data_IF_649269942374
#
_entry.id   IF_649269942374
#
_cell.length_a   1.000
_cell.length_b   1.000
_cell.length_c   1.000
_cell.angle_alpha   90.00
_cell.angle_beta   90.00
_cell.angle_gamma   90.00
#
_symmetry.space_group_name_H-M   'P 1'
#
loop_
_entity.id
_entity.type
_entity.pdbx_description
1 polymer ?
#
# COMPACT_ATOMS: atom_id res chain seq x y z
N UNK A 1 56.17 -18.31 18.14
CA UNK A 1 55.34 -17.08 17.78
C UNK A 1 55.37 -16.79 16.66
N UNK A 2 54.37 -16.84 15.68
CA UNK A 2 54.82 -16.56 14.32
C UNK A 2 53.49 -15.78 13.83
N UNK A 3 54.27 -14.54 13.40
CA UNK A 3 53.17 -12.93 13.10
C UNK A 3 52.63 -13.04 11.99
N UNK A 4 51.66 -14.39 11.14
CA UNK A 4 50.91 -14.96 10.34
C UNK A 4 49.48 -15.54 10.53
N UNK A 5 49.04 -15.22 11.57
CA UNK A 5 47.95 -15.88 11.71
C UNK A 5 46.67 -14.55 12.05
N UNK A 6 47.23 -13.18 11.97
CA UNK A 6 45.68 -12.41 12.55
C UNK A 6 45.65 -11.29 11.54
N UNK A 7 45.46 -11.48 10.44
CA UNK A 7 45.16 -10.63 9.07
C UNK A 7 44.23 -11.48 7.92
N UNK A 8 42.92 -12.25 8.68
CA UNK A 8 42.17 -12.75 8.12
C UNK A 8 40.55 -12.51 8.77
N UNK A 9 40.36 -11.55 9.34
CA UNK A 9 39.23 -10.91 9.76
C UNK A 9 38.71 -9.66 9.12
N UNK A 10 39.02 -9.33 7.47
CA UNK A 10 38.27 -7.88 7.00
C UNK A 10 38.61 -8.62 5.75
N UNK A 11 37.20 -9.36 4.91
CA UNK A 11 36.98 -9.82 3.66
C UNK A 11 36.07 -10.13 3.64
N UNK A 12 34.98 -9.87 3.78
CA UNK A 12 33.81 -9.91 3.36
C UNK A 12 32.55 -9.04 4.15
N UNK A 13 32.04 -7.83 3.81
CA UNK A 13 31.45 -7.04 3.60
C UNK A 13 30.21 -7.79 2.22
N UNK A 14 29.77 -8.83 2.57
CA UNK A 14 28.82 -8.94 2.03
C UNK A 14 27.82 -8.29 1.41
N UNK A 15 27.33 -7.25 0.72
CA UNK A 15 26.70 -6.76 0.18
C UNK A 15 24.91 -7.73 0.82
N UNK A 16 24.68 -6.78 1.42
CA UNK A 16 22.92 -7.31 1.83
C UNK A 16 21.99 -6.39 1.32
N UNK A 17 21.93 -6.68 -0.21
CA UNK A 17 20.92 -6.23 -0.59
C UNK A 17 20.23 -7.08 -1.49
N UNK A 18 20.42 -8.48 -1.62
CA UNK A 18 18.88 -8.95 -2.47
C UNK A 18 18.78 -9.69 -1.17
N UNK A 19 17.58 -8.96 0.02
CA UNK A 19 16.28 -9.80 0.12
C UNK A 19 15.61 -10.54 -1.06
N UNK A 20 15.59 -11.57 -1.47
CA UNK A 20 15.13 -12.60 -2.52
C UNK A 20 13.88 -12.50 -2.27
N UNK A 21 12.89 -12.29 -3.91
CA UNK A 21 11.04 -12.39 -2.73
C UNK A 21 10.88 -13.10 -2.67
N UNK A 22 11.48 -15.12 -2.65
CA UNK A 22 11.48 -15.86 -1.81
C UNK A 22 11.64 -16.01 -0.45
N UNK A 23 12.59 -15.04 0.45
CA UNK A 23 12.85 -14.76 1.96
C UNK A 23 11.80 -13.85 2.30
N UNK A 24 11.47 -12.83 1.36
CA UNK A 24 10.19 -11.79 1.40
C UNK A 24 8.42 -12.54 1.91
N UNK A 25 8.62 -13.71 0.58
CA UNK A 25 7.25 -14.54 0.50
C UNK A 25 7.33 -15.20 1.83
N UNK A 26 8.35 -16.03 2.32
CA UNK A 26 8.65 -16.65 3.37
C UNK A 26 8.23 -16.20 5.38
N UNK A 27 9.05 -14.70 4.90
CA UNK A 27 8.90 -14.29 5.89
C UNK A 27 6.97 -13.88 5.69
N UNK A 28 6.35 -13.30 5.02
CA UNK A 28 5.52 -12.78 4.88
C UNK A 28 3.97 -13.68 5.39
N UNK A 29 4.41 -15.20 4.55
CA UNK A 29 4.06 -16.57 4.78
C UNK A 29 3.67 -16.86 6.01
N UNK A 30 4.98 -16.65 6.84
CA UNK A 30 4.88 -17.27 8.28
C UNK A 30 3.91 -16.35 9.46
N UNK A 31 3.37 -15.31 8.84
CA UNK A 31 2.48 -14.36 8.82
C UNK A 31 1.18 -15.42 8.68
N UNK A 32 0.50 -16.34 9.77
CA UNK A 32 -0.52 -17.20 8.93
C UNK A 32 -2.02 -16.70 9.02
N UNK A 33 -1.87 -15.35 9.88
CA UNK A 33 -3.79 -14.71 10.17
C UNK A 33 -3.76 -13.62 8.82
N UNK A 34 -2.83 -13.26 9.09
CA UNK A 34 -2.75 -11.45 8.65
C UNK A 34 -2.31 -11.30 7.10
N UNK A 35 -1.43 -12.28 6.43
CA UNK A 35 -1.27 -11.82 5.08
C UNK A 35 -1.97 -12.92 4.18
N UNK A 36 -2.37 -12.70 3.15
CA UNK A 36 -3.77 -13.04 1.92
C UNK A 36 -2.72 -12.97 1.02
N UNK A 37 -2.53 -14.15 0.27
CA UNK A 37 -2.10 -14.17 -1.09
C UNK A 37 -2.84 -14.04 -1.89
N UNK A 38 -2.87 -13.29 -3.28
CA UNK A 38 -3.82 -13.11 -4.36
C UNK A 38 -3.10 -13.31 -5.45
N UNK A 39 -3.80 -13.08 -6.44
CA UNK A 39 -3.19 -13.49 -7.54
C UNK A 39 -2.31 -12.31 -8.35
N UNK A 40 -1.01 -12.58 -8.54
CA UNK A 40 -0.37 -11.32 -8.85
C UNK A 40 -0.06 -10.81 -9.68
N UNK A 41 -0.30 -9.25 -9.60
CA UNK A 41 -0.68 -8.28 -10.38
C UNK A 41 0.41 -7.12 -10.95
N UNK A 42 0.55 -7.23 -12.17
CA UNK A 42 1.73 -6.21 -12.60
C UNK A 42 1.36 -5.25 -12.86
N UNK A 43 2.03 -3.84 -12.53
CA UNK A 43 1.60 -2.18 -11.65
C UNK A 43 2.28 -1.94 -13.22
N UNK A 44 0.82 -1.38 -14.28
CA UNK A 44 1.04 -0.83 -15.69
C UNK A 44 1.28 0.94 -15.53
N UNK A 45 2.14 1.72 -16.05
CA UNK A 45 1.75 2.98 -16.45
C UNK A 45 0.74 3.15 -17.50
N UNK A 46 0.02 4.43 -18.08
CA UNK A 46 -1.21 4.37 -19.05
C UNK A 46 -0.71 4.02 -20.36
N UNK A 47 0.14 3.99 -20.42
CA UNK A 47 0.19 2.95 -22.04
C UNK A 47 0.74 1.82 -21.81
N UNK A 48 0.19 0.92 -21.31
CA UNK A 48 0.38 -0.02 -20.59
C UNK A 48 1.98 -0.78 -20.78
N UNK A 49 3.29 -0.76 -20.69
CA UNK A 49 4.32 -0.66 -20.08
C UNK A 49 4.24 -0.70 -18.87
N UNK A 50 4.65 -1.67 -18.06
CA UNK A 50 5.39 -1.63 -16.55
C UNK A 50 5.67 -0.42 -16.19
N UNK A 51 5.62 -0.08 -15.04
CA UNK A 51 5.51 0.96 -14.61
C UNK A 51 6.91 0.97 -14.04
N UNK A 52 7.97 2.07 -13.79
CA UNK A 52 9.58 2.23 -13.75
C UNK A 52 9.01 2.67 -12.40
N UNK A 53 9.77 2.61 -11.25
CA UNK A 53 9.70 2.91 -9.94
C UNK A 53 10.20 4.12 -10.08
N UNK A 54 11.03 5.07 -10.92
CA UNK A 54 11.19 6.56 -11.64
C UNK A 54 10.00 7.19 -12.21
N UNK A 55 8.82 6.65 -12.09
CA UNK A 55 7.73 7.01 -13.04
C UNK A 55 7.03 7.19 -11.84
N UNK A 56 7.22 6.77 -10.21
CA UNK A 56 6.04 7.04 -9.43
C UNK A 56 7.18 8.19 -8.09
N UNK A 57 6.45 9.70 -8.82
CA UNK A 57 6.83 10.76 -8.03
C UNK A 57 6.53 11.15 -6.43
N UNK A 58 7.59 11.13 -5.71
CA UNK A 58 7.72 11.51 -4.47
C UNK A 58 6.48 12.19 -4.17
N UNK A 59 6.03 12.17 -2.78
CA UNK A 59 4.92 12.92 -2.55
C UNK A 59 3.53 12.71 -3.10
N UNK A 60 3.22 12.78 -4.22
CA UNK A 60 2.33 12.34 -5.51
C UNK A 60 1.39 11.22 -4.78
N UNK A 61 -0.14 11.18 -4.88
CA UNK A 61 -1.22 10.51 -4.78
C UNK A 61 -1.72 9.57 -5.76
N UNK A 62 -1.18 8.17 -6.37
CA UNK A 62 -1.11 7.30 -6.77
C UNK A 62 -2.67 6.40 -6.97
N UNK A 63 -3.63 5.97 -7.74
CA UNK A 63 -4.51 5.13 -7.66
C UNK A 63 -3.90 3.61 -8.82
N UNK A 64 -4.12 2.74 -8.31
CA UNK A 64 -4.90 1.63 -8.93
C UNK A 64 -5.54 0.27 -8.11
N UNK A 65 -5.97 -0.71 -8.79
CA UNK A 65 -7.23 -1.38 -8.08
C UNK A 65 -6.66 -2.83 -7.97
N UNK A 66 -7.11 -3.00 -6.88
CA UNK A 66 -6.31 -4.80 -6.55
C UNK A 66 -6.55 -5.23 -5.13
N UNK A 67 -7.40 -6.10 -4.84
CA UNK A 67 -7.37 -7.83 -5.73
C UNK A 67 -7.97 -7.62 -6.86
N UNK A 68 -9.75 -6.95 -6.34
CA UNK A 68 -10.44 -6.94 -7.51
C UNK A 68 -10.64 -5.50 -8.76
N UNK A 69 -11.44 -5.52 -9.27
CA UNK A 69 -11.31 -4.38 -10.82
C UNK A 69 -11.74 -3.28 -10.08
N UNK A 70 -12.72 -2.98 -8.41
CA UNK A 70 -13.14 -2.31 -8.12
C UNK A 70 -13.06 -2.39 -6.53
N UNK A 71 -11.64 -2.45 -6.12
CA UNK A 71 -10.90 -2.14 -4.98
C UNK A 71 -9.54 -1.57 -5.45
N UNK A 72 -9.84 0.27 -4.83
CA UNK A 72 -8.60 0.93 -5.28
C UNK A 72 -7.81 0.94 -4.55
N UNK A 73 -6.52 0.98 -4.39
CA UNK A 73 -5.68 1.18 -3.86
C UNK A 73 -4.32 2.17 -4.09
N UNK A 74 -3.90 2.88 -2.88
CA UNK A 74 -3.00 4.18 -3.23
C UNK A 74 -1.51 3.35 -3.29
N UNK A 75 -0.76 3.73 -4.33
CA UNK A 75 0.63 3.89 -4.53
C UNK A 75 1.38 5.25 -4.30
N UNK A 76 1.93 4.93 -3.15
CA UNK A 76 3.13 6.47 -2.91
C UNK A 76 4.58 6.06 -3.16
N UNK A 77 5.30 7.07 -3.59
CA UNK A 77 6.34 7.15 -2.59
C UNK A 77 6.83 8.18 -2.22
N UNK A 78 7.63 7.89 -0.64
CA UNK A 78 7.51 8.90 0.52
C UNK A 78 8.67 9.36 0.04
N UNK A 79 9.67 8.74 -0.93
CA UNK A 79 11.21 9.52 -1.10
C UNK A 79 12.33 9.26 -0.49
N UNK A 80 12.09 8.13 0.60
CA UNK A 80 12.93 8.00 1.79
C UNK A 80 12.73 6.18 2.15
N UNK A 81 13.47 5.83 2.33
CA UNK A 81 13.25 4.34 3.06
C UNK A 81 13.11 4.05 3.82
N UNK A 82 11.83 3.07 3.57
CA UNK A 82 10.37 2.85 4.55
C UNK A 82 11.05 1.62 5.14
N UNK A 83 10.95 1.40 6.15
CA UNK A 83 11.78 0.23 7.02
C UNK A 83 10.27 -0.80 7.19
N UNK A 84 11.13 -1.86 7.65
CA UNK A 84 9.69 -2.89 8.06
C UNK A 84 9.54 -2.21 9.33
N UNK A 85 8.71 -2.73 9.77
CA UNK A 85 7.83 -2.43 11.64
C UNK A 85 6.97 -3.57 12.08
N UNK A 86 7.15 -3.88 12.86
CA UNK A 86 6.10 -4.39 13.33
C UNK A 86 4.89 -3.45 13.91
N UNK A 87 3.70 -4.06 13.48
CA UNK A 87 2.23 -3.02 13.59
C UNK A 87 1.55 -3.88 14.59
N UNK A 88 0.81 -3.49 15.37
CA UNK A 88 0.16 -4.27 16.81
C UNK A 88 -1.60 -3.67 16.98
N UNK A 89 -2.71 -5.13 16.80
CA UNK A 89 -4.02 -4.26 16.56
C UNK A 89 -3.98 -4.27 18.18
N UNK A 90 -5.42 -3.84 17.86
CA UNK A 90 -6.40 -3.24 18.81
C UNK A 90 -6.37 -4.79 20.15
N UNK A 91 -6.19 -5.98 19.52
CA UNK A 91 -7.13 -6.95 20.31
C UNK A 91 -5.26 -7.73 20.75
N UNK A 92 -4.28 -6.82 20.84
CA UNK A 92 -3.44 -7.57 20.98
C UNK A 92 -2.26 -8.04 20.24
N UNK A 93 -3.22 -8.71 19.04
CA UNK A 93 -1.92 -9.48 17.65
C UNK A 93 -0.81 -8.62 16.96
N UNK A 94 -0.13 -8.82 16.49
CA UNK A 94 0.58 -7.94 15.79
C UNK A 94 1.61 -8.82 14.55
N UNK A 95 1.63 -8.05 13.63
CA UNK A 95 2.52 -8.42 12.49
C UNK A 95 3.29 -7.47 12.17
N UNK A 96 4.05 -8.48 10.99
CA UNK A 96 5.43 -7.23 10.64
C UNK A 96 5.23 -7.29 9.10
N UNK A 97 5.12 -5.50 9.21
CA UNK A 97 4.83 -4.88 7.99
C UNK A 97 6.16 -5.03 7.38
N UNK A 98 6.10 -4.88 6.15
CA UNK A 98 7.30 -5.34 5.21
C UNK A 98 7.94 -4.12 4.71
N UNK A 99 7.31 -2.67 5.32
CA UNK A 99 8.35 -1.56 4.76
C UNK A 99 8.44 -1.36 3.22
N UNK A 100 8.56 -0.40 2.41
CA UNK A 100 9.04 0.32 1.14
C UNK A 100 9.63 -1.05 0.16
N UNK A 101 9.30 -1.01 -0.99
CA UNK A 101 9.95 -1.47 -2.46
C UNK A 101 10.22 -0.68 -2.93
N UNK A 102 10.98 -1.44 -4.23
CA UNK A 102 11.66 -0.55 -5.57
C UNK A 102 13.23 -0.44 -5.12
N UNK A 103 14.21 0.28 -5.96
CA UNK A 103 15.47 0.19 -5.62
C UNK A 103 15.98 1.21 -4.37
N UNK A 104 15.11 2.07 -3.50
CA UNK A 104 14.92 3.20 -2.72
C UNK A 104 14.03 2.45 -1.68
N UNK A 105 13.75 1.71 -1.71
CA UNK A 105 12.60 1.14 -0.76
C UNK A 105 11.29 2.54 -0.40
N UNK A 106 10.93 2.98 -1.27
CA UNK A 106 10.51 4.55 -0.50
C UNK A 106 9.00 4.38 -1.10
N UNK A 107 8.60 2.94 -1.68
CA UNK A 107 7.49 3.07 -2.56
C UNK A 107 6.63 1.99 -1.53
N UNK A 108 5.22 2.32 -1.61
CA UNK A 108 4.20 1.58 -0.58
C UNK A 108 3.15 1.67 -1.34
N UNK A 109 2.18 0.74 -0.88
CA UNK A 109 1.01 0.95 -1.39
C UNK A 109 -0.15 0.28 -0.32
N UNK A 110 -1.49 0.63 0.05
CA UNK A 110 -2.35 0.76 0.53
C UNK A 110 -3.74 1.12 0.10
N UNK A 111 -4.65 -0.25 0.66
CA UNK A 111 -6.14 -0.40 0.12
C UNK A 111 -6.80 1.11 0.11
N UNK A 112 -7.31 2.02 -0.52
CA UNK A 112 -7.92 3.57 -0.38
C UNK A 112 -9.25 3.36 0.15
N UNK A 113 -9.80 2.41 0.51
CA UNK A 113 -11.35 2.12 1.50
C UNK A 113 -10.72 2.22 2.57
N UNK A 114 -11.55 3.11 3.36
CA UNK A 114 -11.27 3.80 4.80
C UNK A 114 -11.90 2.27 5.71
N UNK A 115 -10.60 1.64 6.89
CA UNK A 115 -11.59 0.79 7.61
C UNK A 115 -13.01 0.94 8.70
N UNK A 116 -12.77 2.27 8.92
CA UNK A 116 -13.73 2.70 9.36
C UNK A 116 -15.34 2.38 8.92
N UNK A 117 -15.74 3.30 7.84
CA UNK A 117 -17.11 3.49 7.26
C UNK A 117 -17.18 3.15 5.90
N UNK A 118 -16.06 2.84 5.44
CA UNK A 118 -15.87 1.99 3.73
C UNK A 118 -15.54 3.36 2.99
N UNK A 119 -15.70 4.30 3.32
CA UNK A 119 -15.37 5.74 2.21
C UNK A 119 -14.39 5.27 1.45
N UNK A 120 -14.13 5.58 0.27
CA UNK A 120 -13.19 5.36 -1.17
C UNK A 120 -13.11 6.08 -1.82
N UNK A 121 -12.46 6.59 -3.41
CA UNK A 121 -12.39 7.23 -4.36
C UNK A 121 -13.05 6.52 -5.13
N UNK A 122 -14.28 7.66 -5.24
CA UNK A 122 -15.30 7.11 -6.77
C UNK A 122 -14.72 7.87 -7.75
N UNK A 123 -15.40 8.01 -8.68
CA UNK A 123 -15.16 8.79 -9.91
C UNK A 123 -15.68 10.69 -9.89
N UNK A 124 -16.56 10.75 -8.72
CA UNK A 124 -17.08 11.96 -8.50
C UNK A 124 -16.22 12.81 -7.13
N UNK A 125 -15.59 12.08 -6.45
CA UNK A 125 -15.10 12.33 -5.28
C UNK A 125 -14.35 11.33 -4.56
N UNK A 126 -12.90 11.50 -4.07
CA UNK A 126 -12.05 11.13 -3.28
C UNK A 126 -11.97 11.75 -1.36
N UNK A 127 -12.57 11.45 -0.71
CA UNK A 127 -12.38 11.81 0.90
C UNK A 127 -11.16 11.37 1.99
N UNK A 128 -10.82 9.77 1.02
CA UNK A 128 -9.46 9.56 2.07
C UNK A 128 -8.19 9.97 0.77
N UNK A 129 -7.29 10.69 1.53
CA UNK A 129 -5.90 11.18 0.52
C UNK A 129 -4.92 11.29 1.29
N UNK A 130 -3.81 10.87 0.71
CA UNK A 130 -2.61 11.17 1.51
C UNK A 130 -1.88 12.69 1.17
N UNK A 131 -1.61 13.06 2.46
CA UNK A 131 -1.33 14.69 2.42
C UNK A 131 0.32 14.74 2.43
N UNK A 132 0.74 14.99 1.82
CA UNK A 132 2.17 15.16 1.47
C UNK A 132 3.06 16.18 2.49
N UNK A 133 4.31 16.35 2.62
CA UNK A 133 5.04 16.97 3.99
C UNK A 133 4.54 18.32 3.24
N UNK A 134 4.32 18.60 2.19
CA UNK A 134 4.42 20.31 1.46
C UNK A 134 3.33 20.40 1.82
N UNK A 135 1.85 20.03 1.96
CA UNK A 135 0.97 20.08 1.79
C UNK A 135 0.05 19.21 3.38
N UNK A 136 0.27 19.62 4.43
CA UNK A 136 0.27 19.27 5.92
C UNK A 136 -1.36 19.03 6.26
N UNK A 137 -1.79 17.88 6.88
CA UNK A 137 -3.53 18.08 6.83
C UNK A 137 -2.96 18.94 8.20
N UNK A 138 -4.43 19.95 8.29
CA UNK A 138 -5.07 20.63 9.51
C UNK A 138 -4.89 20.18 10.96
N UNK A 139 -6.33 18.96 10.12
CA UNK A 139 -5.85 18.11 11.42
C UNK A 139 -5.53 17.25 12.37
N UNK A 140 -4.26 16.65 11.50
CA UNK A 140 -3.17 15.61 11.46
C UNK A 140 -2.30 16.86 12.63
N UNK A 141 -1.97 18.13 12.45
CA UNK A 141 -0.93 18.92 12.30
C UNK A 141 0.66 18.80 11.62
N UNK A 142 0.69 17.76 10.68
CA UNK A 142 1.60 17.36 10.04
C UNK A 142 1.00 16.85 8.95
N UNK A 143 1.93 16.88 8.12
CA UNK A 143 2.50 16.37 6.43
C UNK A 143 2.42 14.19 6.16
N UNK A 144 2.51 13.86 5.51
CA UNK A 144 3.21 12.68 5.64
C UNK A 144 2.22 11.45 6.06
N UNK A 145 0.79 11.77 5.77
CA UNK A 145 -0.17 10.66 6.72
C UNK A 145 -1.24 10.88 5.90
N UNK A 146 -2.42 9.44 5.82
CA UNK A 146 -3.57 9.47 5.02
C UNK A 146 -4.53 9.68 5.55
N UNK A 147 -5.00 9.98 5.51
CA UNK A 147 -6.89 11.30 6.15
C UNK A 147 -7.95 10.84 5.61
N UNK A 148 -8.82 10.14 6.04
CA UNK A 148 -10.28 10.37 5.90
C UNK A 148 -11.32 10.75 6.36
N UNK A 149 -11.39 12.18 5.42
CA UNK A 149 -12.57 13.08 5.64
C UNK A 149 -13.44 12.98 5.80
N UNK A 150 -14.32 11.83 6.29
CA UNK A 150 -15.36 11.42 5.84
C UNK A 150 -15.96 11.63 7.80
N UNK A 151 -14.86 11.38 8.08
CA UNK A 151 -14.91 10.71 10.06
C UNK A 151 -13.17 10.98 10.69
N UNK A 152 -12.88 11.95 9.65
CA UNK A 152 -11.42 11.94 10.27
C UNK A 152 -10.39 10.95 11.04
N UNK A 153 -10.52 9.72 10.17
CA UNK A 153 -9.83 9.06 10.58
C UNK A 153 -8.13 9.25 10.03
N UNK A 154 -7.31 9.11 10.82
CA UNK A 154 -5.97 9.47 10.61
C UNK A 154 -4.85 8.17 10.63
N UNK A 155 -4.17 8.22 9.08
CA UNK A 155 -3.08 6.85 9.22
C UNK A 155 -1.21 7.35 9.14
N UNK A 156 -0.51 6.73 9.56
CA UNK A 156 0.70 6.72 9.23
C UNK A 156 1.59 5.86 8.22
N UNK A 157 1.32 6.46 6.78
CA UNK A 157 2.24 5.47 5.77
C UNK A 157 3.29 5.21 5.85
N UNK A 158 4.31 5.59 7.35
CA UNK A 158 5.53 5.25 7.15
C UNK A 158 5.80 4.29 8.26
N UNK A 159 4.76 3.66 9.02
CA UNK A 159 4.30 2.99 10.33
C UNK A 159 3.25 1.63 9.89
N UNK A 160 3.14 1.65 8.81
CA UNK A 160 2.78 0.21 8.32
C UNK A 160 1.00 0.77 8.21
N UNK A 161 0.58 2.02 8.74
CA UNK A 161 -0.75 3.07 8.01
C UNK A 161 -1.29 2.81 9.04
N UNK A 162 -0.63 2.56 10.45
CA UNK A 162 -1.39 2.34 11.76
C UNK A 162 -2.16 4.17 12.25
N UNK A 163 -3.07 3.51 12.84
CA UNK A 163 -4.35 4.90 13.79
C UNK A 163 -3.45 5.75 14.21
N UNK A 164 -3.34 6.85 13.69
CA UNK A 164 -3.15 7.84 14.75
C UNK A 164 -3.89 8.54 15.55
N UNK A 165 -5.31 8.78 14.49
CA UNK A 165 -6.25 9.53 15.35
C UNK A 165 -7.55 8.92 14.51
N UNK A 166 -8.77 9.91 15.07
CA UNK A 166 -10.25 9.17 14.61
C UNK A 166 -10.37 7.77 15.07
N UNK A 167 -11.85 7.35 14.18
CA UNK A 167 -12.97 6.01 14.51
C UNK A 167 -12.02 5.01 14.36
N UNK A 168 -11.17 4.99 13.42
CA UNK A 168 -10.84 3.72 12.72
C UNK A 168 -10.03 2.63 13.56
N UNK A 169 -10.78 1.05 13.87
CA UNK A 169 -10.18 0.41 14.74
C UNK A 169 -8.94 -0.21 14.03
N UNK A 170 -9.25 0.00 12.84
CA UNK A 170 -7.66 -1.13 12.62
C UNK A 170 -6.98 -0.05 11.22
N UNK A 171 -6.03 0.07 11.32
CA UNK A 171 -4.24 0.01 10.36
C UNK A 171 -5.60 -0.31 9.32
N UNK A 172 -4.39 0.96 8.05
CA UNK A 172 -4.86 0.77 6.57
C UNK A 172 -4.49 -0.42 5.65
N UNK A 173 -5.56 -1.60 5.28
CA UNK A 173 -4.86 -3.03 4.68
C UNK A 173 -3.59 -2.48 4.19
N UNK A 174 -2.45 -3.21 4.34
CA UNK A 174 -1.05 -2.94 2.89
C UNK A 174 -1.56 -3.84 1.63
N UNK A 175 -1.53 -3.07 0.73
CA UNK A 175 -1.50 -4.17 -0.54
C UNK A 175 0.05 -4.25 -0.60
N UNK A 176 0.62 -5.57 -0.70
CA UNK A 176 2.15 -5.69 -0.98
C UNK A 176 2.49 -6.11 -2.14
N UNK A 177 3.27 -5.06 -2.14
CA UNK A 177 4.09 -5.01 -3.42
C UNK A 177 5.29 -5.93 -3.39
N UNK A 178 5.59 -5.88 -4.41
CA UNK A 178 6.90 -6.70 -5.00
C UNK A 178 7.53 -5.93 -6.27
N UNK A 179 8.88 -6.25 -6.07
CA UNK A 179 9.97 -5.40 -7.03
C UNK A 179 11.04 -6.62 -7.25
N UNK A 180 10.80 -6.63 -8.59
CA UNK A 180 11.76 -8.18 -8.93
C UNK A 180 12.09 -7.73 -10.76
N UNK A 181 13.04 -8.01 -11.17
CA UNK A 181 13.31 -7.86 -12.76
C UNK A 181 12.70 -6.78 -13.35
N UNK A 182 13.03 -5.17 -12.38
CA UNK A 182 12.63 -3.97 -12.96
C UNK A 182 11.26 -3.68 -12.72
N UNK A 183 10.60 -4.63 -12.43
CA UNK A 183 8.95 -4.59 -12.78
C UNK A 183 8.43 -4.70 -10.86
N UNK A 184 7.21 -3.58 -10.77
CA UNK A 184 6.40 -3.64 -9.77
C UNK A 184 5.20 -4.25 -10.01
N UNK A 185 4.97 -5.10 -8.52
CA UNK A 185 3.72 -6.05 -8.11
C UNK A 185 3.10 -6.07 -7.62
N UNK A 186 1.66 -6.26 -7.61
CA UNK A 186 1.26 -6.26 -6.08
C UNK A 186 0.69 -7.82 -6.34
N UNK A 187 1.03 -8.40 -4.84
CA UNK A 187 1.05 -9.84 -4.43
C UNK A 187 0.04 -10.59 -3.70
N UNK A 188 -0.74 -9.62 -2.66
CA UNK A 188 -1.59 -10.05 -1.20
C UNK A 188 -1.73 -8.45 -0.80
N UNK A 189 -2.66 -8.80 0.37
CA UNK A 189 -3.16 -8.04 1.21
C UNK A 189 -2.55 -8.63 2.84
N UNK A 190 -1.90 -7.65 3.27
CA UNK A 190 -1.73 -7.52 4.69
C UNK A 190 -2.19 -7.04 5.68
N UNK A 191 -2.89 -7.20 6.53
CA UNK A 191 -3.90 -6.88 7.50
C UNK A 191 -5.42 -7.17 7.73
N UNK A 192 -5.99 -6.46 8.24
CA UNK A 192 -7.84 -6.58 8.37
C UNK A 192 -8.37 -5.99 7.24
N UNK A 193 -9.09 -7.34 6.61
CA UNK A 193 -10.18 -7.14 4.63
C UNK A 193 -10.98 -6.94 5.14
N UNK A 194 -11.51 -5.64 4.92
CA UNK A 194 -12.82 -5.50 4.91
C UNK A 194 -13.36 -5.56 3.39
N UNK A 195 -13.06 -6.03 2.60
CA UNK A 195 -13.39 -6.04 0.88
C UNK A 195 -14.67 -6.91 1.01
N UNK A 196 -15.42 -7.67 2.04
CA UNK A 196 -16.56 -8.57 1.97
C UNK A 196 -17.70 -7.47 2.59
N UNK A 197 -17.30 -6.66 3.77
CA UNK A 197 -18.59 -5.79 3.90
C UNK A 197 -18.41 -4.32 2.59
N UNK A 198 -17.61 -4.05 2.16
CA UNK A 198 -17.31 -3.17 1.09
C UNK A 198 -18.49 -3.87 0.08
N UNK A 199 -17.97 -4.83 -0.65
CA UNK A 199 -18.85 -5.24 -1.62
C UNK A 199 -20.14 -5.77 -1.39
N UNK A 200 -20.93 -5.55 -0.03
CA UNK A 200 -22.14 -5.85 0.78
C UNK A 200 -22.59 -4.10 1.10
N UNK A 201 -22.38 -3.53 1.56
CA UNK A 201 -21.93 -2.26 1.83
C UNK A 201 -22.83 -1.37 0.10
N UNK A 202 -21.83 -1.37 -0.87
CA UNK A 202 -22.01 -0.87 -2.11
C UNK A 202 -22.34 -1.61 -3.14
N UNK A 203 -23.35 -2.64 -3.18
CA UNK A 203 -23.23 -3.62 -3.92
C UNK A 203 -24.28 -2.95 -5.39
N UNK A 204 -25.09 -2.19 -5.23
CA UNK A 204 -25.84 -1.89 -5.86
C UNK A 204 -25.06 -0.70 -6.96
N UNK A 205 -24.63 0.48 -6.05
CA UNK A 205 -23.25 1.25 -7.01
C UNK A 205 -22.23 0.57 -7.48
N UNK A 206 -21.73 -1.16 -7.22
CA UNK A 206 -20.62 -1.16 -8.17
C UNK A 206 -21.06 -1.95 -9.09
N UNK A 207 -22.44 -2.49 -9.17
CA UNK A 207 -23.32 -3.01 -10.00
C UNK A 207 -23.53 -1.77 -11.12
N UNK A 208 -24.26 -0.44 -10.81
CA UNK A 208 -24.02 0.47 -11.91
C UNK A 208 -22.63 0.77 -12.21
N UNK A 209 -21.79 1.27 -11.47
CA UNK A 209 -20.23 1.44 -12.07
C UNK A 209 -19.70 0.19 -13.05
N UNK A 210 -19.88 -0.85 -12.82
CA UNK A 210 -19.25 -2.11 -13.68
C UNK A 210 -20.14 -3.10 -14.79
N UNK A 211 -21.38 -1.90 -14.69
CA UNK A 211 -22.27 -2.96 -15.30
C UNK A 211 -22.81 -3.97 -14.96
N UNK A 212 -22.19 -4.74 -13.98
CA UNK A 212 -21.99 -6.11 -13.36
C UNK A 212 -21.45 -6.12 -11.96
N UNK A 213 -22.31 -7.25 -10.62
CA UNK A 213 -21.56 -6.89 -9.47
C UNK A 213 -20.03 -7.93 -9.84
N UNK A 214 -20.88 -9.07 -10.60
CA UNK A 214 -19.55 -10.35 -11.07
C UNK A 214 -18.30 -9.39 -11.55
N UNK A 215 -18.76 -8.27 -12.62
CA UNK A 215 -17.28 -7.29 -12.54
C UNK A 215 -16.62 -7.15 -12.00
N UNK A 216 -17.17 -6.41 -10.99
CA UNK A 216 -16.87 -5.47 -9.86
C UNK A 216 -15.73 -6.27 -9.05
N UNK A 217 -16.10 -7.53 -9.09
CA UNK A 217 -15.59 -8.14 -8.13
C UNK A 217 -14.44 -9.51 -8.83
N UNK A 218 -14.21 -8.84 -10.00
CA UNK A 218 -13.18 -10.14 -11.00
C UNK A 218 -11.80 -9.16 -10.42
N UNK A 219 -11.25 -10.55 -9.70
CA UNK A 219 -9.81 -10.48 -9.83
C UNK A 219 -8.72 -9.87 -11.08
N UNK A 220 -7.92 -8.73 -10.36
CA UNK A 220 -6.82 -8.55 -11.59
C UNK A 220 -5.46 -9.25 -11.77
N UNK A 221 -5.24 -9.38 -13.12
CA UNK A 221 -3.98 -9.88 -13.03
C UNK A 221 -2.86 -8.88 -13.09
N UNK A 222 -3.25 -7.08 -13.76
CA UNK A 222 -2.58 -6.25 -14.56
C UNK A 222 -3.24 -5.20 -13.68
N UNK A 223 -2.85 -4.00 -13.22
CA UNK A 223 -3.49 -3.05 -13.19
C UNK A 223 -2.70 -1.69 -13.90
N UNK A 224 -3.98 -0.63 -14.34
CA UNK A 224 -3.17 0.73 -14.64
C UNK A 224 -3.15 1.28 -13.07
N UNK A 225 -1.38 1.75 -13.12
CA UNK A 225 -1.40 2.95 -12.24
C UNK A 225 -1.84 4.76 -12.77
N UNK A 226 -2.37 5.43 -11.96
CA UNK A 226 -2.90 6.63 -12.84
C UNK A 226 -2.83 7.58 -11.13
N UNK A 227 -2.43 9.07 -11.62
CA UNK A 227 -2.59 10.07 -10.80
C UNK A 227 -4.22 9.86 -10.32
N UNK A 228 -4.65 10.31 -8.94
CA UNK A 228 -5.26 10.41 -8.54
C UNK A 228 -6.73 11.20 -9.43
N UNK A 229 -6.38 12.39 -9.24
CA UNK A 229 -6.76 13.22 -9.98
C UNK A 229 -6.93 13.12 -11.84
N UNK A 230 -6.57 11.98 -12.12
CA UNK A 230 -6.94 11.47 -13.41
C UNK A 230 -8.32 10.27 -13.36
N UNK A 231 -8.86 10.14 -11.96
CA UNK A 231 -9.95 9.24 -11.73
C UNK A 231 -11.06 9.69 -10.58
N UNK A 232 -10.95 10.82 -10.38
CA UNK A 232 -11.53 11.69 -9.60
C UNK A 232 -11.72 12.58 -9.98
N UNK A 233 -13.13 13.42 -9.90
CA UNK A 233 -13.28 14.73 -10.36
C UNK A 233 -13.31 15.52 -9.35
N UNK A 234 -12.98 15.72 -7.79
CA UNK A 234 -13.24 16.22 -6.73
C UNK A 234 -11.94 15.50 -5.77
N UNK A 235 -10.66 15.77 -5.18
CA UNK A 235 -9.95 15.79 -3.94
C UNK A 235 -10.14 16.21 -3.28
N UNK A 236 -11.28 15.89 -2.27
CA UNK A 236 -11.62 16.63 -0.59
C UNK A 236 -10.52 16.38 0.29
N UNK A 237 -9.75 17.94 0.67
CA UNK A 237 -8.70 17.97 1.66
C UNK A 237 -9.74 18.82 2.97
N UNK A 238 -9.42 17.97 4.18
CA UNK A 238 -9.44 18.81 5.10
C UNK A 238 -8.31 18.44 6.33
#
# INVERSE_FOLDING_TARGET
>A
MDRRTFVKACGSVATLSLISSSFFTQTLRAQTNEFKKYKKAILLNKDGNPIKPEEIEVGKQYLFFYPYRSTPAFLLNLGKEVKPVEVKLLDGSSYLWPGGVGPQKSIIAFCAICPHQLSYPTPDYSFINYYPPDKPSKAAKKGNVIQCCAHMSIFDPEKGGVVLDGPAEYPLLTIVLSYEDGKLYAVGTLGVEKFSDFFDAYRSELKKMYKSFRKAKKKVDKSVVMRVEEYVNEVIYC
#
